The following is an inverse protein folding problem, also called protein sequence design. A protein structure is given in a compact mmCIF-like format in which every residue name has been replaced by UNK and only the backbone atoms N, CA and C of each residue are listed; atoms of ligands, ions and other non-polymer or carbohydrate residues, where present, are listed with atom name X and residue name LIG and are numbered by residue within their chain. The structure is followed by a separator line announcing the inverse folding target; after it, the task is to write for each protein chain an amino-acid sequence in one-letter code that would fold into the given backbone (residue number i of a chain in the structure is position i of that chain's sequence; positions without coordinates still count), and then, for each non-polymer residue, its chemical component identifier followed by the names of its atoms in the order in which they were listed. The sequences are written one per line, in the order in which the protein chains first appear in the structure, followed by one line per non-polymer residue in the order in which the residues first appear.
data_IF_185575548826
#
_entry.id   IF_185575548826
#
_cell.length_a   1.000
_cell.length_b   1.000
_cell.length_c   1.000
_cell.angle_alpha   90.00
_cell.angle_beta   90.00
_cell.angle_gamma   90.00
#
_symmetry.space_group_name_H-M   'P 1'
#
loop_
_entity.id
_entity.type
_entity.pdbx_description
1 polymer ?
#
# COMPACT_ATOMS: atom_id res chain seq x y z
N UNK A 1 9.91 21.01 13.40
CA UNK A 1 10.09 19.09 12.57
C UNK A 1 9.90 19.45 11.51
N UNK A 2 8.88 19.69 10.63
CA UNK A 2 8.92 19.83 9.09
C UNK A 2 10.54 19.87 8.35
N UNK A 3 11.32 20.60 8.72
CA UNK A 3 12.61 21.02 8.05
C UNK A 3 13.43 20.04 8.56
N UNK A 4 13.72 19.83 9.88
CA UNK A 4 14.40 18.26 10.40
C UNK A 4 13.64 17.04 9.11
N UNK A 5 12.50 17.02 8.41
CA UNK A 5 11.90 15.55 8.03
C UNK A 5 12.54 15.39 7.23
N UNK A 6 12.31 17.00 6.00
CA UNK A 6 12.87 17.45 4.85
C UNK A 6 14.48 16.99 4.34
N UNK A 7 15.08 17.58 5.43
CA UNK A 7 16.62 17.48 5.63
C UNK A 7 16.96 16.21 6.05
N UNK A 8 16.23 15.05 6.36
CA UNK A 8 16.48 13.74 6.89
C UNK A 8 16.32 13.12 5.28
N UNK A 9 15.00 13.49 4.76
CA UNK A 9 14.64 12.79 3.28
C UNK A 9 15.74 12.95 2.52
N UNK A 10 16.12 14.56 2.36
CA UNK A 10 17.39 14.70 1.06
C UNK A 10 18.38 13.96 1.75
N UNK A 11 18.95 13.90 2.71
CA UNK A 11 20.30 13.53 2.83
C UNK A 11 19.89 11.46 2.88
N UNK A 12 18.98 11.07 3.06
CA UNK A 12 19.40 9.72 2.70
C UNK A 12 18.88 9.62 1.30
N UNK A 13 17.92 10.49 0.42
CA UNK A 13 18.18 10.42 -1.44
C UNK A 13 19.85 10.52 -1.36
N UNK A 14 20.37 11.43 -1.30
CA UNK A 14 21.59 11.81 -1.56
C UNK A 14 22.54 10.99 -1.11
N UNK A 15 22.30 9.75 -0.28
CA UNK A 15 23.33 8.77 0.49
C UNK A 15 22.59 7.69 -0.74
N UNK A 16 21.72 7.30 -0.93
CA UNK A 16 21.49 6.39 -2.30
C UNK A 16 21.64 6.97 -3.84
N UNK A 17 21.84 7.88 -4.22
CA UNK A 17 22.50 8.28 -5.21
C UNK A 17 24.05 8.55 -5.24
N UNK A 18 24.60 8.23 -3.64
CA UNK A 18 26.25 8.49 -3.74
C UNK A 18 26.22 6.76 -3.40
N UNK A 19 25.73 6.06 -3.24
CA UNK A 19 25.58 4.56 -3.12
C UNK A 19 25.99 4.48 -4.87
N UNK A 20 24.87 4.45 -5.45
CA UNK A 20 24.63 4.17 -6.96
C UNK A 20 25.50 4.87 -8.28
N UNK A 21 26.40 5.84 -7.35
CA UNK A 21 27.42 7.28 -8.03
C UNK A 21 29.08 5.88 -7.88
N UNK A 22 29.22 5.29 -6.28
CA UNK A 22 30.40 4.48 -6.31
C UNK A 22 30.55 2.77 -6.33
N UNK A 23 28.74 2.59 -6.00
CA UNK A 23 28.71 0.73 -6.32
C UNK A 23 28.22 0.31 -7.13
N UNK A 24 27.23 1.86 -8.30
CA UNK A 24 26.71 1.07 -9.56
C UNK A 24 25.33 0.61 -8.59
N UNK A 25 24.51 0.57 -9.70
CA UNK A 25 23.10 -0.06 -9.87
C UNK A 25 22.90 -0.63 -9.17
N UNK A 26 22.88 -1.87 -9.61
CA UNK A 26 22.61 -3.15 -9.15
C UNK A 26 23.45 -3.35 -8.12
N UNK A 27 24.44 -3.30 -7.61
CA UNK A 27 25.25 -3.18 -6.02
C UNK A 27 24.26 -2.69 -4.93
N UNK A 28 24.27 -1.58 -5.26
CA UNK A 28 23.34 -0.64 -4.97
C UNK A 28 21.96 -1.39 -3.93
N UNK A 29 21.67 -1.45 -4.70
CA UNK A 29 20.26 -2.44 -4.36
C UNK A 29 20.14 -3.96 -3.89
N UNK A 30 21.16 -3.94 -3.65
CA UNK A 30 21.71 -5.57 -3.45
C UNK A 30 22.31 -5.13 -1.56
N UNK A 31 22.07 -4.03 -1.84
CA UNK A 31 22.31 -3.54 0.00
C UNK A 31 21.42 -3.64 0.61
N UNK A 32 20.06 -3.55 0.37
CA UNK A 32 18.53 -4.11 0.81
C UNK A 32 18.47 -5.40 0.78
N UNK A 33 19.20 -6.63 0.37
CA UNK A 33 18.47 -7.57 -0.56
C UNK A 33 17.41 -7.68 -1.64
N UNK A 34 17.40 -6.52 -2.89
CA UNK A 34 16.20 -6.10 -3.67
C UNK A 34 16.57 -6.86 -4.71
N UNK A 35 16.34 -8.19 -5.52
CA UNK A 35 16.62 -8.57 -6.64
C UNK A 35 16.50 -7.33 -7.82
N UNK A 36 17.35 -7.44 -8.41
CA UNK A 36 17.67 -6.35 -9.49
C UNK A 36 17.87 -7.01 -11.20
N UNK A 37 16.94 -6.96 -11.90
CA UNK A 37 16.91 -7.60 -13.45
C UNK A 37 17.92 -6.38 -14.02
N UNK A 38 18.04 -7.07 -15.56
CA UNK A 38 19.03 -6.78 -16.18
C UNK A 38 18.64 -4.96 -16.73
N UNK A 39 17.60 -4.87 -16.96
CA UNK A 39 16.93 -3.69 -17.32
C UNK A 39 16.27 -2.84 -16.09
N UNK A 40 16.56 -1.68 -15.01
CA UNK A 40 16.27 -0.91 -14.20
C UNK A 40 15.01 -0.34 -14.90
N UNK A 41 14.23 0.19 -13.71
CA UNK A 41 12.93 0.50 -13.39
C UNK A 41 11.95 -0.87 -13.88
N UNK A 42 12.15 -2.20 -14.00
CA UNK A 42 11.17 -2.93 -14.23
C UNK A 42 9.22 -3.02 -14.80
N UNK A 43 8.76 -2.39 -13.64
CA UNK A 43 7.65 -1.97 -13.61
C UNK A 43 6.96 -1.04 -14.04
N UNK A 44 7.89 0.34 -14.55
CA UNK A 44 7.86 1.41 -15.60
C UNK A 44 7.78 0.48 -17.00
N UNK A 45 8.30 -0.19 -16.97
CA UNK A 45 9.05 -0.73 -18.67
C UNK A 45 7.75 -1.53 -19.13
N UNK A 46 6.67 -2.34 -17.66
CA UNK A 46 5.94 -3.22 -18.40
C UNK A 46 4.74 -1.75 -19.38
N UNK A 47 4.96 -0.72 -18.81
CA UNK A 47 4.23 0.45 -19.50
C UNK A 47 4.47 0.93 -20.49
N UNK A 48 5.91 1.23 -20.25
CA UNK A 48 6.43 1.85 -22.18
C UNK A 48 6.79 0.43 -22.97
N UNK A 49 6.89 -0.52 -22.19
CA UNK A 49 7.07 -1.88 -23.95
C UNK A 49 5.55 -2.10 -23.83
N UNK A 50 4.71 -2.06 -23.19
CA UNK A 50 3.36 -1.86 -23.87
C UNK A 50 2.66 -1.23 -24.84
N UNK A 51 3.31 0.19 -24.90
CA UNK A 51 3.19 1.15 -25.67
C UNK A 51 3.93 0.75 -27.26
N UNK A 52 5.63 0.14 -27.04
CA UNK A 52 5.83 0.31 -27.92
C UNK A 52 5.06 -0.99 -28.74
N UNK A 53 4.90 -2.03 -27.87
CA UNK A 53 3.96 -3.72 -28.41
C UNK A 53 2.64 -3.28 -29.16
N UNK A 54 1.71 -2.39 -28.79
CA UNK A 54 1.05 -2.04 -29.76
C UNK A 54 1.27 -1.16 -30.70
N UNK A 55 2.57 0.13 -30.85
CA UNK A 55 2.43 0.55 -32.32
C UNK A 55 2.89 -0.20 -32.95
N UNK A 56 3.96 -1.73 -32.55
CA UNK A 56 4.24 -2.62 -33.43
C UNK A 56 3.24 -3.98 -34.01
N UNK A 57 2.01 -3.47 -33.34
CA UNK A 57 0.69 -4.15 -33.80
C UNK A 57 0.87 -5.26 -33.05
N UNK A 58 1.38 -5.16 -31.96
CA UNK A 58 1.24 -6.51 -30.85
C UNK A 58 -0.33 -6.57 -29.75
N UNK A 59 -0.83 -7.40 -29.68
CA UNK A 59 -1.53 -7.17 -28.44
C UNK A 59 -1.48 -7.71 -27.17
N UNK A 60 -0.76 -6.55 -26.21
CA UNK A 60 0.00 -6.73 -25.22
C UNK A 60 -0.68 -7.32 -23.86
N UNK A 61 -1.67 -7.64 -24.23
CA UNK A 61 -2.90 -8.73 -23.07
C UNK A 61 -2.68 -10.50 -23.63
N UNK A 62 -2.17 -10.75 -24.54
CA UNK A 62 -1.88 -11.99 -25.37
C UNK A 62 -0.63 -11.94 -25.34
N UNK A 63 0.56 -11.10 -25.70
CA UNK A 63 1.91 -11.38 -26.04
C UNK A 63 2.25 -9.79 -26.11
N UNK A 64 3.58 -9.23 -25.27
CA UNK A 64 3.73 -8.20 -24.36
C UNK A 64 5.39 -8.03 -25.53
N UNK A 65 6.05 -8.45 -26.07
CA UNK A 65 7.66 -8.77 -26.49
C UNK A 65 8.70 -7.78 -25.98
N UNK A 66 8.11 -6.40 -26.14
CA UNK A 66 8.73 -5.24 -25.65
C UNK A 66 8.80 -4.87 -24.56
N UNK A 67 7.92 -5.54 -23.22
CA UNK A 67 8.14 -5.88 -22.17
C UNK A 67 9.72 -6.63 -21.88
N UNK A 68 10.47 -6.30 -21.09
CA UNK A 68 11.94 -6.88 -20.74
C UNK A 68 11.48 -8.38 -20.18
N UNK A 69 10.35 -8.27 -19.47
CA UNK A 69 9.93 -9.68 -18.41
C UNK A 69 9.06 -10.46 -19.09
N UNK A 70 8.47 -9.61 -20.25
CA UNK A 70 7.58 -10.46 -21.26
C UNK A 70 6.38 -10.89 -20.77
N UNK A 71 6.09 -9.93 -19.74
CA UNK A 71 4.91 -9.53 -19.00
C UNK A 71 3.75 -9.54 -19.08
N UNK A 72 2.56 -10.04 -19.32
CA UNK A 72 1.34 -9.64 -20.51
C UNK A 72 0.77 -8.45 -19.35
N UNK A 73 0.19 -7.59 -20.33
CA UNK A 73 -0.35 -6.01 -19.06
C UNK A 73 -1.40 -6.57 -18.70
N UNK A 74 -1.82 -5.99 -17.72
CA UNK A 74 -2.76 -6.20 -16.44
C UNK A 74 -3.22 -5.13 -16.10
N UNK A 75 -2.79 -3.81 -16.74
CA UNK A 75 -3.81 -2.84 -15.94
C UNK A 75 -5.41 -2.28 -16.78
N UNK A 76 -5.90 -2.00 -16.10
CA UNK A 76 -7.29 -1.44 -16.93
C UNK A 76 -7.04 -0.55 -17.82
N UNK A 77 -8.02 -1.48 -18.93
CA UNK A 77 -8.50 -0.42 -20.70
C UNK A 77 -8.06 0.98 -20.73
N UNK A 78 -8.28 1.58 -19.52
CA UNK A 78 -8.25 2.89 -19.34
C UNK A 78 -6.78 3.77 -19.91
N UNK A 79 -5.86 2.43 -19.47
CA UNK A 79 -4.33 3.02 -19.82
C UNK A 79 -4.03 3.34 -21.01
N UNK A 80 -4.86 2.71 -22.37
CA UNK A 80 -4.70 2.44 -23.71
C UNK A 80 -5.02 4.09 -23.88
N UNK A 81 -5.69 5.33 -22.97
CA UNK A 81 -5.70 6.74 -23.24
C UNK A 81 -3.77 7.01 -23.26
N UNK A 82 -3.06 6.98 -22.36
CA UNK A 82 -1.95 7.51 -21.61
C UNK A 82 -0.92 6.36 -23.49
N UNK A 83 -1.27 4.78 -23.75
CA UNK A 83 -0.40 3.78 -24.64
C UNK A 83 -0.07 4.17 -25.83
N UNK A 84 -1.52 4.88 -26.47
CA UNK A 84 -1.62 5.32 -27.81
C UNK A 84 -1.26 6.62 -27.81
N UNK A 85 -0.10 7.19 -27.07
CA UNK A 85 0.74 8.70 -27.49
C UNK A 85 2.08 7.81 -27.77
N UNK A 86 1.94 6.64 -28.19
CA UNK A 86 3.57 6.27 -28.68
C UNK A 86 4.59 6.97 -27.20
N UNK A 87 4.47 6.79 -26.52
CA UNK A 87 5.42 6.57 -25.15
C UNK A 87 5.96 5.34 -24.56
N UNK A 88 6.70 5.32 -25.78
CA UNK A 88 7.48 3.72 -26.06
C UNK A 88 9.18 3.64 -24.69
N UNK A 89 9.57 2.64 -24.94
CA UNK A 89 11.12 1.94 -24.00
C UNK A 89 11.97 3.10 -23.64
N UNK A 90 12.03 4.27 -24.51
CA UNK A 90 13.16 5.49 -24.23
C UNK A 90 12.69 6.33 -23.46
N UNK A 91 11.47 6.47 -22.87
CA UNK A 91 10.98 7.00 -21.85
C UNK A 91 11.08 6.47 -20.34
N UNK A 92 10.91 4.75 -20.40
CA UNK A 92 10.96 4.20 -18.87
C UNK A 92 11.85 5.30 -18.01
N UNK A 93 13.05 5.63 -18.33
CA UNK A 93 13.89 6.20 -17.37
C UNK A 93 13.12 7.39 -17.01
N UNK A 94 12.96 8.46 -18.08
CA UNK A 94 12.73 9.66 -17.54
C UNK A 94 11.41 9.78 -16.77
N UNK A 95 10.52 8.46 -17.39
CA UNK A 95 8.86 8.48 -15.93
C UNK A 95 9.36 7.74 -14.79
N UNK A 96 9.80 7.03 -14.61
CA UNK A 96 10.55 6.59 -13.47
C UNK A 96 11.53 7.74 -12.29
N UNK A 97 11.96 8.71 -13.40
CA UNK A 97 12.73 9.77 -12.35
C UNK A 97 11.53 10.78 -11.71
N UNK A 98 10.87 10.84 -12.83
CA UNK A 98 9.56 11.58 -12.93
C UNK A 98 8.42 11.07 -11.06
N UNK A 99 8.22 9.59 -11.28
CA UNK A 99 7.62 8.99 -10.68
C UNK A 99 7.96 9.33 -9.04
N UNK A 100 9.16 8.62 -9.20
CA UNK A 100 10.47 9.43 -7.60
C UNK A 100 9.89 10.72 -7.15
N UNK A 101 10.28 11.64 -7.92
CA UNK A 101 10.35 12.62 -7.94
C UNK A 101 9.25 13.24 -7.27
N UNK A 102 7.72 13.11 -7.88
CA UNK A 102 6.17 13.18 -7.25
C UNK A 102 6.27 12.31 -6.42
N UNK A 103 7.42 11.06 -5.91
CA UNK A 103 6.28 10.81 -4.39
C UNK A 103 7.35 11.53 -3.53
N UNK A 104 8.74 11.74 -3.51
CA UNK A 104 9.69 12.24 -2.32
C UNK A 104 9.30 13.64 -2.63
N UNK A 105 8.32 14.20 -3.48
CA UNK A 105 8.39 15.61 -3.06
C UNK A 105 6.62 15.45 -2.50
N UNK A 106 5.99 14.65 -2.72
CA UNK A 106 4.67 14.92 -1.57
C UNK A 106 4.48 14.16 -0.52
N UNK A 107 6.06 13.21 -0.02
CA UNK A 107 6.13 13.26 1.22
C UNK A 107 7.32 13.80 1.76
N UNK A 108 7.53 14.73 1.02
CA UNK A 108 8.73 15.88 2.10
C UNK A 108 7.13 16.94 2.50
N UNK A 109 6.07 17.25 1.58
CA UNK A 109 5.36 18.51 1.97
C UNK A 109 4.31 17.92 2.40
N UNK A 110 3.92 16.39 2.62
CA UNK A 110 2.62 15.75 3.73
C UNK A 110 2.76 15.55 4.68
N UNK A 111 3.62 14.70 5.10
CA UNK A 111 3.57 14.02 6.65
C UNK A 111 4.00 15.43 7.63
N UNK A 112 3.20 15.69 8.42
CA UNK A 112 3.53 16.46 9.62
C UNK A 112 4.20 15.88 10.70
N UNK A 113 5.49 15.45 11.17
CA UNK A 113 5.68 14.54 12.03
C UNK A 113 6.19 16.14 13.47
N UNK A 114 5.56 15.48 14.31
CA UNK A 114 5.65 16.08 15.85
C UNK A 114 6.35 16.07 16.43
N UNK A 115 7.19 15.00 16.23
CA UNK A 115 8.69 14.89 17.20
C UNK A 115 9.56 14.24 16.65
N UNK A 116 10.66 14.08 17.08
CA UNK A 116 11.73 13.17 16.61
C UNK A 116 11.09 11.38 16.59
N UNK A 117 10.70 11.20 17.32
CA UNK A 117 10.64 9.83 16.79
C UNK A 117 9.37 9.35 16.12
N UNK A 118 8.62 10.43 15.56
CA UNK A 118 7.93 10.19 13.89
C UNK A 118 8.88 10.47 13.02
N UNK A 119 9.59 11.27 13.14
CA UNK A 119 10.91 11.63 12.23
C UNK A 119 11.24 9.83 11.51
N UNK A 120 12.09 9.62 12.82
CA UNK A 120 12.94 8.36 12.33
C UNK A 120 12.13 7.06 12.62
N UNK A 121 10.65 7.18 12.74
CA UNK A 121 9.77 6.13 12.01
C UNK A 121 9.17 5.92 10.87
N UNK A 122 9.36 7.58 10.49
CA UNK A 122 9.34 7.56 9.01
C UNK A 122 10.18 7.44 8.38
N UNK A 123 11.45 7.94 8.67
CA UNK A 123 12.58 7.28 7.75
C UNK A 123 13.03 5.99 7.70
N UNK A 124 12.51 4.88 9.14
CA UNK A 124 13.00 3.48 8.89
C UNK A 124 11.91 3.13 7.85
N UNK A 125 10.66 3.78 7.93
CA UNK A 125 9.52 2.90 6.83
C UNK A 125 9.98 3.48 5.19
N UNK A 126 10.66 4.74 4.92
CA UNK A 126 11.13 4.95 3.71
C UNK A 126 11.85 4.76 3.05
N UNK A 127 13.09 4.70 4.01
CA UNK A 127 14.21 3.80 3.21
C UNK A 127 14.64 2.19 3.91
N UNK A 128 13.67 1.72 4.33
CA UNK A 128 13.07 -0.20 4.43
C UNK A 128 13.29 -1.33 3.10
N UNK A 129 13.67 -2.00 3.07
CA UNK A 129 13.55 -2.85 1.95
C UNK A 129 12.59 -2.76 1.08
N UNK A 130 11.31 -2.95 1.63
CA UNK A 130 10.20 -2.76 1.23
C UNK A 130 10.13 -1.93 0.27
N UNK A 131 10.10 -0.60 0.75
CA UNK A 131 9.91 0.65 -0.32
C UNK A 131 11.24 0.82 -0.98
N UNK A 132 12.57 0.55 -1.10
CA UNK A 132 13.56 0.11 -2.01
C UNK A 132 13.48 -0.49 -2.94
N UNK A 133 12.43 -1.42 -2.90
CA UNK A 133 11.86 -2.40 -3.52
C UNK A 133 10.87 -1.41 -4.56
N UNK A 134 10.31 -0.48 -4.64
CA UNK A 134 9.46 -0.06 -5.07
C UNK A 134 10.37 1.37 -6.08
N UNK A 135 11.24 1.76 -5.22
CA UNK A 135 12.07 2.58 -6.02
C UNK A 135 12.78 2.06 -7.13
N UNK A 136 13.40 0.95 -7.01
CA UNK A 136 14.02 0.40 -7.92
C UNK A 136 13.45 -0.42 -9.24
N UNK A 137 11.92 -0.84 -8.92
CA UNK A 137 10.90 -1.38 -9.70
C UNK A 137 10.78 0.02 -10.29
N UNK A 138 10.44 1.63 -9.86
CA UNK A 138 9.86 2.34 -10.35
C UNK A 138 8.02 2.34 -10.16
N UNK A 139 7.90 1.54 -9.24
CA UNK A 139 6.25 1.00 -9.13
C UNK A 139 5.27 2.14 -9.72
N UNK A 140 4.90 1.93 -10.45
CA UNK A 140 3.60 3.33 -10.86
C UNK A 140 2.58 3.63 -9.58
N UNK A 141 2.96 2.48 -8.22
CA UNK A 141 1.90 2.78 -7.26
C UNK A 141 2.62 4.17 -6.44
N UNK A 142 4.11 4.54 -6.57
CA UNK A 142 4.79 5.81 -6.26
C UNK A 142 4.02 6.76 -7.13
N UNK A 143 2.63 6.93 -8.41
CA UNK A 143 2.45 7.66 -8.49
C UNK A 143 1.00 7.82 -7.96
N UNK A 144 0.11 6.60 -7.70
CA UNK A 144 -1.34 6.38 -6.64
C UNK A 144 -0.79 6.96 -5.54
N UNK A 145 0.63 6.76 -5.18
CA UNK A 145 1.07 7.07 -4.15
C UNK A 145 0.78 8.92 -3.37
N UNK A 146 0.98 9.34 -4.58
CA UNK A 146 1.30 10.48 -4.62
C UNK A 146 -0.19 11.18 -4.96
N UNK A 147 -1.04 10.39 -5.78
CA UNK A 147 -2.88 10.84 -6.08
C UNK A 147 -3.24 10.63 -4.63
N UNK A 148 -3.11 10.02 -4.01
CA UNK A 148 -3.80 9.59 -2.64
C UNK A 148 -3.35 11.26 -1.46
N UNK A 149 -2.20 11.28 -1.32
CA UNK A 149 -1.53 12.53 -1.12
C UNK A 149 -2.24 13.68 -1.10
N UNK A 150 -2.32 13.88 -2.65
CA UNK A 150 -2.68 14.90 -3.47
C UNK A 150 -4.62 15.13 -3.16
N UNK A 151 -5.31 13.98 -3.03
CA UNK A 151 -6.54 14.02 -2.38
C UNK A 151 -6.82 14.58 -1.42
N UNK A 152 -5.67 13.88 -0.55
CA UNK A 152 -5.90 14.69 0.90
C UNK A 152 -5.56 16.17 1.25
N UNK A 153 -4.72 16.72 0.98
CA UNK A 153 -4.14 18.06 0.54
C UNK A 153 -5.44 18.88 0.11
N UNK A 154 -6.24 18.25 -1.19
CA UNK A 154 -7.37 19.07 -1.77
C UNK A 154 -8.28 18.70 -0.86
N UNK A 155 -8.70 17.79 0.06
CA UNK A 155 -9.61 17.62 0.65
C UNK A 155 -9.48 18.76 1.83
N UNK A 156 -8.55 19.63 2.54
CA UNK A 156 -8.51 20.98 2.87
C UNK A 156 -8.88 22.27 2.54
N UNK A 157 -9.43 21.92 0.83
CA UNK A 157 -9.61 23.23 -0.06
C UNK A 157 -11.51 22.80 -1.03
N UNK A 158 -11.29 21.59 -1.22
CA UNK A 158 -12.38 21.38 -1.94
C UNK A 158 -12.05 19.82 -2.09
N UNK A 159 -14.10 19.41 -1.29
CA UNK A 159 -13.95 18.12 -1.45
C UNK A 159 -14.32 17.48 -2.66
N UNK A 160 -14.92 18.00 -4.10
CA UNK A 160 -15.10 17.61 -5.40
C UNK A 160 -13.66 17.71 -5.86
N UNK A 161 -12.90 18.50 -5.80
CA UNK A 161 -11.58 17.83 -6.61
C UNK A 161 -10.46 17.12 -5.75
N UNK A 162 -10.46 17.02 -4.22
CA UNK A 162 -10.31 15.54 -3.74
C UNK A 162 -10.96 14.52 -4.60
N UNK A 163 -12.44 14.03 -4.77
CA UNK A 163 -13.14 13.20 -5.18
C UNK A 163 -12.94 13.41 -6.74
N UNK A 164 -12.46 13.88 -7.30
CA UNK A 164 -12.35 13.94 -9.09
C UNK A 164 -10.78 13.01 -8.54
N UNK A 165 -9.91 13.62 -8.56
CA UNK A 165 -8.64 12.78 -8.05
C UNK A 165 -8.62 11.55 -7.58
N UNK A 166 -9.31 11.19 -6.45
CA UNK A 166 -9.52 9.64 -6.03
C UNK A 166 -10.71 8.83 -7.32
N UNK A 167 -11.53 9.36 -8.22
CA UNK A 167 -12.13 9.11 -9.21
C UNK A 167 -10.97 8.19 -10.04
N UNK A 168 -10.43 9.37 -10.61
CA UNK A 168 -9.30 9.16 -11.28
C UNK A 168 -8.40 7.80 -10.74
N UNK A 169 -7.90 7.75 -9.62
CA UNK A 169 -6.93 7.15 -9.43
C UNK A 169 -7.09 5.83 -9.15
N UNK A 170 -8.85 5.37 -8.85
CA UNK A 170 -9.51 4.33 -8.56
C UNK A 170 -9.98 3.54 -9.95
N UNK A 171 -9.92 4.43 -10.95
CA UNK A 171 -10.21 3.72 -12.53
C UNK A 171 -8.53 3.16 -13.02
N UNK A 172 -7.80 4.04 -13.07
CA UNK A 172 -6.48 3.54 -13.24
C UNK A 172 -6.17 2.38 -12.42
N UNK A 173 -6.22 2.27 -11.52
CA UNK A 173 -5.61 1.20 -10.45
C UNK A 173 -6.95 1.09 -8.84
N UNK A 174 -7.38 -0.17 -8.94
CA UNK A 174 -8.39 -0.15 -8.42
C UNK A 174 -8.19 0.29 -6.66
N UNK A 175 -7.41 -0.33 -6.30
CA UNK A 175 -6.87 -0.83 -5.11
C UNK A 175 -6.83 0.63 -4.28
N UNK A 176 -6.72 2.07 -4.50
CA UNK A 176 -6.90 3.75 -4.37
C UNK A 176 -8.32 3.59 -3.63
N UNK A 177 -9.18 2.67 -4.01
CA UNK A 177 -10.62 2.47 -3.37
C UNK A 177 -10.75 2.47 -1.91
N UNK A 178 -9.32 1.66 -1.35
CA UNK A 178 -9.86 1.64 -0.11
C UNK A 178 -9.10 2.69 0.71
N UNK A 179 -8.86 3.68 0.38
CA UNK A 179 -8.36 5.22 0.62
C UNK A 179 -9.80 5.73 0.87
N UNK A 180 -11.22 5.65 0.50
CA UNK A 180 -12.29 6.22 0.79
C UNK A 180 -12.55 6.53 2.56
N UNK A 181 -11.53 6.22 3.57
CA UNK A 181 -12.37 6.64 4.69
C UNK A 181 -11.16 8.20 4.97
N UNK A 182 -10.76 8.64 4.24
CA UNK A 182 -10.35 9.90 3.89
C UNK A 182 -11.32 10.98 4.04
N UNK A 183 -12.62 10.53 3.42
CA UNK A 183 -14.03 11.47 3.04
C UNK A 183 -14.68 11.10 5.00
N UNK A 184 -14.71 10.31 5.66
CA UNK A 184 -14.60 10.56 7.29
C UNK A 184 -14.16 11.53 7.84
N UNK A 185 -15.22 12.53 8.71
CA UNK A 185 -14.84 13.46 9.46
C UNK A 185 -15.16 13.02 10.69
N UNK A 186 -14.25 13.28 11.77
CA UNK A 186 -14.90 13.29 13.30
C UNK A 186 -16.57 14.19 13.29
N UNK A 187 -16.83 15.25 12.51
CA UNK A 187 -18.16 15.77 12.58
C UNK A 187 -18.84 15.29 11.25
N UNK A 188 -20.54 14.89 11.71
CA UNK A 188 -21.21 14.84 10.81
C UNK A 188 -21.33 16.04 9.49
N UNK A 189 -21.00 15.33 8.51
CA UNK A 189 -21.02 16.49 7.52
C UNK A 189 -22.00 15.74 6.20
N UNK A 190 -21.81 16.72 5.12
CA UNK A 190 -21.68 15.96 3.51
C UNK A 190 -20.42 14.90 3.20
N UNK A 191 -18.90 15.28 3.34
CA UNK A 191 -18.46 14.21 3.31
C UNK A 191 -18.53 12.74 3.30
N UNK A 192 -19.10 12.17 3.94
CA UNK A 192 -19.22 10.50 4.03
C UNK A 192 -19.89 10.56 2.47
N UNK A 193 -20.85 11.32 1.85
CA UNK A 193 -21.70 11.12 0.09
C UNK A 193 -20.23 11.16 -0.88
N UNK A 194 -19.46 11.60 -1.02
CA UNK A 194 -18.42 11.16 -1.26
C UNK A 194 -17.69 9.76 -1.30
N UNK A 195 -17.68 9.08 -0.03
CA UNK A 195 -17.72 7.89 -0.25
C UNK A 195 -18.30 6.67 -0.64
N UNK A 196 -19.85 7.23 -0.27
CA UNK A 196 -20.30 6.36 -1.12
C UNK A 196 -20.85 6.46 -2.34
N UNK A 197 -20.15 7.45 -3.18
CA UNK A 197 -20.37 7.91 -4.51
C UNK A 197 -19.30 7.30 -4.92
N UNK A 198 -18.09 6.88 -4.60
CA UNK A 198 -17.02 6.42 -4.88
C UNK A 198 -17.24 4.74 -4.61
N UNK A 199 -17.56 4.29 -3.70
CA UNK A 199 -18.42 2.81 -3.86
C UNK A 199 -18.82 2.43 -4.64
N UNK A 200 -20.30 3.50 -4.99
CA UNK A 200 -21.15 2.93 -6.27
C UNK A 200 -20.88 3.16 -7.67
N UNK A 201 -20.01 4.33 -7.59
CA UNK A 201 -19.03 4.49 -9.04
C UNK A 201 -18.25 3.22 -9.31
N UNK A 202 -17.54 2.72 -8.27
CA UNK A 202 -16.44 1.69 -8.47
C UNK A 202 -17.45 0.46 -8.98
N UNK A 203 -18.74 0.34 -7.84
CA UNK A 203 -19.77 -1.09 -8.64
C UNK A 203 -20.05 -1.25 -9.63
N UNK A 204 -20.40 0.43 -10.32
CA UNK A 204 -20.73 0.10 -11.89
C UNK A 204 -19.79 0.33 -12.72
N UNK A 205 -18.23 0.85 -12.43
CA UNK A 205 -17.06 0.47 -13.16
C UNK A 205 -16.56 -1.10 -13.38
N UNK A 206 -16.98 -1.95 -12.44
CA UNK A 206 -16.61 -3.21 -12.55
C UNK A 206 -17.50 -3.89 -13.14
N UNK A 207 -18.85 -3.60 -12.88
CA UNK A 207 -20.07 -3.84 -13.72
C UNK A 207 -19.79 -3.97 -15.13
N UNK A 208 -19.75 -2.82 -15.92
CA UNK A 208 -19.19 -2.68 -17.32
C UNK A 208 -18.26 -3.04 -17.53
N UNK A 209 -16.74 -2.77 -16.91
CA UNK A 209 -15.55 -3.44 -17.24
C UNK A 209 -15.31 -5.19 -16.79
N UNK A 210 -16.52 -5.75 -16.60
CA UNK A 210 -15.97 -7.06 -16.06
C UNK A 210 -14.75 -8.03 -16.50
N UNK A 211 -15.46 -7.93 -17.97
CA UNK A 211 -14.37 -9.03 -18.79
C UNK A 211 -12.97 -8.79 -18.30
N UNK A 212 -12.41 -7.10 -18.90
CA UNK A 212 -10.84 -6.37 -18.14
C UNK A 212 -10.89 -6.89 -17.05
N UNK A 213 -11.85 -6.77 -15.65
CA UNK A 213 -11.17 -7.27 -14.59
C UNK A 213 -11.03 -8.39 -14.42
N UNK A 214 -11.53 -9.69 -14.91
CA UNK A 214 -11.53 -11.36 -15.22
C UNK A 214 -9.78 -11.12 -15.57
N UNK A 215 -9.90 -10.46 -16.54
CA UNK A 215 -8.69 -10.70 -17.23
C UNK A 215 -7.39 -10.16 -16.63
N UNK A 216 -7.35 -8.91 -15.54
CA UNK A 216 -6.93 -8.75 -15.02
C UNK A 216 -6.69 -9.77 -13.93
N UNK A 217 -7.03 -10.28 -13.03
CA UNK A 217 -6.86 -10.67 -12.01
C UNK A 217 -6.69 -12.35 -12.23
N UNK A 218 -6.39 -12.58 -13.23
CA UNK A 218 -6.01 -13.81 -13.95
C UNK A 218 -4.60 -13.86 -14.71
N UNK A 219 -4.04 -12.53 -14.97
CA UNK A 219 -2.99 -12.52 -15.01
C UNK A 219 -2.00 -11.53 -14.76
N UNK A 220 -2.57 -11.18 -13.34
CA UNK A 220 -1.76 -11.03 -12.36
C UNK A 220 -0.59 -11.71 -11.55
N UNK A 221 0.40 -11.22 -11.48
CA UNK A 221 1.65 -12.15 -11.15
C UNK A 221 1.33 -12.04 -9.62
N UNK A 222 1.53 -13.25 -8.88
CA UNK A 222 1.69 -13.48 -7.14
C UNK A 222 2.97 -13.61 -7.48
N UNK A 223 3.59 -12.84 -5.89
CA UNK A 223 4.77 -12.98 -5.36
C UNK A 223 4.88 -14.09 -3.91
N UNK A 224 6.18 -14.47 -3.86
CA UNK A 224 6.35 -15.58 -2.29
C UNK A 224 6.66 -14.81 -1.68
N UNK A 225 7.64 -14.46 -1.83
CA UNK A 225 8.87 -13.83 -1.24
C UNK A 225 8.82 -12.33 -0.53
N UNK A 226 8.09 -11.87 -1.87
CA UNK A 226 8.34 -10.22 -1.98
C UNK A 226 6.97 -9.78 -1.64
N UNK A 227 6.10 -10.32 -0.73
CA UNK A 227 4.59 -9.80 -1.18
C UNK A 227 4.08 -10.26 0.38
N UNK A 228 2.97 -9.49 0.59
CA UNK A 228 1.92 -9.93 1.74
C UNK A 228 0.46 -10.02 1.74
N UNK A 229 -0.21 -11.05 2.25
CA UNK A 229 -1.41 -10.86 2.09
C UNK A 229 -2.11 -12.33 2.45
N UNK A 230 -3.20 -12.79 2.19
CA UNK A 230 -3.76 -12.98 3.49
C UNK A 230 -3.55 -14.72 2.79
N UNK A 231 -3.44 -15.41 1.21
CA UNK A 231 -2.80 -16.55 1.07
C UNK A 231 -1.04 -16.58 0.60
N UNK A 232 -0.32 -15.34 1.14
CA UNK A 232 0.72 -15.53 1.04
C UNK A 232 2.03 -16.51 1.75
N UNK A 233 1.34 -16.70 3.00
CA UNK A 233 1.85 -17.65 3.29
C UNK A 233 1.48 -19.12 3.45
N UNK A 234 0.27 -19.56 2.81
CA UNK A 234 0.16 -20.49 2.70
C UNK A 234 0.33 -20.76 0.99
N UNK A 235 0.44 -19.57 0.17
CA UNK A 235 0.84 -20.48 -1.07
C UNK A 235 2.41 -20.72 -0.92
N UNK A 236 3.33 -20.12 -0.31
CA UNK A 236 4.81 -20.22 -0.11
C UNK A 236 4.84 -21.92 0.83
N UNK A 237 4.15 -22.17 1.70
CA UNK A 237 4.19 -23.52 2.47
C UNK A 237 4.02 -24.56 1.42
N UNK A 238 2.82 -24.42 0.56
CA UNK A 238 2.38 -25.26 -0.89
C UNK A 238 3.51 -25.46 -1.78
N UNK A 239 4.48 -24.19 -1.95
CA UNK A 239 5.33 -24.32 -3.03
C UNK A 239 6.56 -25.06 -2.23
N UNK A 240 6.72 -24.73 -1.11
CA UNK A 240 8.27 -25.37 -0.46
C UNK A 240 8.20 -26.60 0.07
N UNK A 241 6.94 -26.93 0.69
CA UNK A 241 6.65 -28.00 0.99
C UNK A 241 5.86 -29.54 0.78
N UNK A 242 5.34 -29.08 -0.34
CA UNK A 242 4.94 -29.79 -1.69
C UNK A 242 3.16 -29.83 -1.47
N UNK A 243 2.50 -30.51 -2.36
CA UNK A 243 1.07 -30.72 -2.67
C UNK A 243 0.48 -31.26 -1.27
N UNK A 244 1.39 -31.88 -0.13
CA UNK A 244 0.57 -32.49 0.72
C UNK A 244 0.06 -31.20 1.99
N UNK A 245 0.60 -30.19 1.84
CA UNK A 245 0.63 -29.03 2.61
C UNK A 245 -0.43 -28.37 1.70
N UNK A 246 -0.92 -28.45 0.78
CA UNK A 246 -2.08 -27.56 0.60
C UNK A 246 -3.24 -27.62 1.29
N UNK A 247 -3.39 -25.70 1.36
CA UNK A 247 -4.55 -25.60 2.44
C UNK A 247 -5.50 -25.01 1.58
N UNK A 248 -7.21 -25.60 1.68
CA UNK A 248 -7.85 -25.16 0.72
C UNK A 248 -8.46 -23.60 1.19
N UNK A 249 -8.54 -22.64 0.02
CA UNK A 249 -8.45 -21.30 0.16
C UNK A 249 -9.50 -20.62 1.18
N UNK A 250 -10.60 -21.49 1.24
CA UNK A 250 -11.34 -21.43 2.35
C UNK A 250 -10.74 -20.71 3.87
N UNK A 251 -9.23 -21.31 4.36
CA UNK A 251 -9.17 -21.42 5.74
C UNK A 251 -8.60 -20.38 6.02
N UNK A 252 -7.49 -19.34 4.84
CA UNK A 252 -6.75 -18.10 5.06
C UNK A 252 -8.13 -16.88 5.07
N UNK A 253 -9.15 -17.27 3.97
CA UNK A 253 -10.33 -16.28 4.22
C UNK A 253 -10.63 -16.37 5.41
N UNK A 254 -11.08 -17.74 6.04
CA UNK A 254 -12.27 -17.76 6.97
C UNK A 254 -11.06 -17.27 8.73
N UNK A 255 -10.03 -17.65 8.46
CA UNK A 255 -9.28 -16.60 9.29
C UNK A 255 -8.82 -15.04 9.39
N UNK A 256 -8.60 -14.78 8.17
CA UNK A 256 -9.06 -13.20 7.64
C UNK A 256 -10.01 -12.94 8.23
N UNK A 257 -11.24 -13.08 8.16
CA UNK A 257 -12.64 -12.83 7.95
C UNK A 257 -12.75 -13.00 9.91
N UNK A 258 -12.25 -13.88 10.60
CA UNK A 258 -12.39 -13.75 12.47
C UNK A 258 -11.72 -12.67 12.50
N UNK A 259 -10.72 -12.63 11.99
CA UNK A 259 -9.42 -11.38 12.75
C UNK A 259 -10.16 -9.88 12.50
N UNK A 260 -10.90 -9.95 11.84
CA UNK A 260 -11.07 -8.62 11.15
C UNK A 260 -12.56 -8.48 12.24
N UNK A 261 -13.41 -9.53 11.92
CA UNK A 261 -14.33 -9.48 13.29
C UNK A 261 -13.85 -9.36 14.51
N UNK A 262 -12.92 -10.24 15.31
CA UNK A 262 -12.61 -9.32 16.54
C UNK A 262 -11.95 -8.10 16.18
N UNK A 263 -11.42 -7.64 15.48
CA UNK A 263 -10.60 -6.36 15.15
C UNK A 263 -11.75 -5.20 15.61
N UNK A 264 -13.23 -5.15 15.17
CA UNK A 264 -14.08 -4.78 14.80
C UNK A 264 -14.18 -4.40 16.07
N UNK A 265 -14.57 -5.44 16.68
CA UNK A 265 -15.17 -5.95 17.67
C UNK A 265 -14.37 -5.18 19.20
N UNK A 266 -13.16 -5.18 18.94
CA UNK A 266 -12.40 -4.93 20.12
C UNK A 266 -12.45 -3.72 20.20
N UNK A 267 -11.80 -2.87 18.54
CA UNK A 267 -12.06 -1.85 18.19
C UNK A 267 -12.87 -0.66 18.86
N UNK A 268 -14.60 -1.20 18.43
CA UNK A 268 -15.55 -0.70 18.89
C UNK A 268 -15.65 -0.21 20.44
N UNK A 269 -15.00 -1.31 21.11
CA UNK A 269 -15.31 -1.18 22.67
C UNK A 269 -14.45 -0.38 23.32
N UNK A 270 -13.12 0.10 22.52
CA UNK A 270 -11.88 0.85 23.04
C UNK A 270 -11.70 2.21 22.84
N UNK A 271 -12.59 2.92 21.03
CA UNK A 271 -12.96 3.98 20.67
C UNK A 271 -12.86 5.05 21.48
N UNK A 272 -13.06 5.61 22.57
CA UNK A 272 -12.56 6.60 23.47
C UNK A 272 -11.32 7.03 23.49
N UNK A 273 -10.36 6.13 23.56
CA UNK A 273 -8.90 6.12 23.79
C UNK A 273 -8.13 6.62 22.83
N UNK A 274 -8.79 7.05 21.26
CA UNK A 274 -7.79 7.41 20.44
C UNK A 274 -8.32 9.19 19.59
N UNK A 275 -9.04 9.34 20.47
CA UNK A 275 -9.89 10.41 19.82
C UNK A 275 -8.97 11.60 19.90
N UNK A 276 -7.54 12.03 19.83
CA UNK A 276 -7.64 13.48 19.98
C UNK A 276 -6.00 13.25 19.16
N UNK A 277 -6.00 13.39 18.37
CA UNK A 277 -5.11 13.51 16.84
C UNK A 277 -5.73 14.25 15.98
N UNK A 278 -4.94 15.26 15.47
CA UNK A 278 -4.73 16.12 14.43
C UNK A 278 -5.27 15.44 13.11
N UNK A 279 -7.12 16.19 13.00
CA UNK A 279 -7.84 15.41 11.67
C UNK A 279 -7.53 15.18 10.04
N UNK A 280 -5.84 15.64 10.39
CA UNK A 280 -4.61 15.66 8.43
C UNK A 280 -4.17 14.40 8.79
N UNK A 281 -3.48 13.95 10.27
CA UNK A 281 -3.11 12.68 10.63
C UNK A 281 -4.18 11.67 10.95
N UNK A 282 -5.04 11.63 10.99
CA UNK A 282 -6.02 10.87 11.17
C UNK A 282 -6.87 10.24 9.87
N UNK A 283 -6.86 11.24 8.96
CA UNK A 283 -6.92 10.60 7.40
C UNK A 283 -6.64 10.21 6.53
N UNK A 284 -4.87 10.85 7.01
CA UNK A 284 -3.95 10.25 6.38
C UNK A 284 -3.89 8.46 6.51
N UNK A 285 -3.95 8.31 8.45
CA UNK A 285 -4.12 6.69 8.29
C UNK A 285 -5.10 6.03 8.49
N UNK A 286 -6.37 6.79 8.15
CA UNK A 286 -7.29 5.69 7.24
C UNK A 286 -7.11 5.65 5.82
N UNK A 287 -6.31 6.43 4.98
CA UNK A 287 -6.20 6.04 3.49
C UNK A 287 -5.42 5.22 3.51
N UNK A 288 -4.33 5.36 4.28
CA UNK A 288 -3.24 4.20 4.57
C UNK A 288 -3.31 2.90 5.07
N UNK A 289 -4.06 2.82 6.08
CA UNK A 289 -4.62 1.96 6.90
C UNK A 289 -5.95 0.78 5.46
N UNK A 290 -6.58 1.45 5.38
CA UNK A 290 -7.39 0.98 3.99
C UNK A 290 -6.82 0.36 3.41
N UNK A 291 -5.95 0.99 2.75
CA UNK A 291 -5.49 0.42 1.30
C UNK A 291 -4.62 -0.60 1.92
N UNK A 292 -3.79 -0.54 2.93
CA UNK A 292 -3.22 -1.95 3.23
C UNK A 292 -3.93 -3.27 3.27
N UNK A 293 -4.94 -2.98 4.75
CA UNK A 293 -6.05 -3.68 5.11
C UNK A 293 -6.75 -4.21 3.54
N UNK A 294 -7.06 -3.22 2.74
CA UNK A 294 -8.28 -3.83 1.58
C UNK A 294 -6.93 -4.80 0.79
N UNK A 295 -5.85 -4.18 0.30
CA UNK A 295 -4.77 -5.16 -0.44
C UNK A 295 -4.59 -6.50 0.17
N UNK A 296 -4.75 -6.46 1.59
CA UNK A 296 -4.27 -7.92 2.32
C UNK A 296 -5.23 -8.33 1.92
N UNK A 297 -6.65 -8.03 1.78
CA UNK A 297 -7.77 -9.12 1.64
C UNK A 297 -7.98 -9.69 0.43
N UNK A 298 -7.20 -8.78 -0.81
CA UNK A 298 -7.56 -9.32 -1.92
C UNK A 298 -6.11 -11.12 -2.51
N UNK A 299 -5.71 -11.20 -1.14
CA UNK A 299 -4.81 -12.26 -1.39
C UNK A 299 -3.28 -12.51 -1.20
N UNK A 300 -3.09 -11.73 -2.35
CA UNK A 300 -1.40 -11.72 -2.64
C UNK A 300 -1.34 -9.89 -3.24
N UNK A 301 0.03 -8.97 -2.35
CA UNK A 301 -0.10 -8.20 -2.82
C UNK A 301 1.62 -7.86 -2.76
N UNK A 302 2.35 -7.35 -3.44
CA UNK A 302 3.93 -7.14 -3.73
C UNK A 302 4.07 -6.00 -2.50
N UNK A 303 5.46 -5.93 -1.69
CA UNK A 303 5.59 -5.55 -0.03
C UNK A 303 5.62 -4.01 -0.98
N UNK A 304 6.47 -3.45 -2.16
CA UNK A 304 5.97 -2.23 -2.39
C UNK A 304 5.03 -1.29 -2.25
N UNK A 305 3.64 -2.32 -1.87
CA UNK A 305 2.80 -1.50 -1.15
C UNK A 305 3.11 -0.68 0.14
N UNK A 306 3.92 -1.76 0.59
CA UNK A 306 3.85 -1.16 2.53
C UNK A 306 4.32 0.68 1.98
N UNK A 307 4.69 0.98 0.92
CA UNK A 307 4.96 2.65 0.91
C UNK A 307 3.29 3.14 1.56
N UNK A 308 2.07 2.87 1.41
CA UNK A 308 0.88 3.30 1.69
C UNK A 308 0.96 3.32 3.12
N UNK A 309 1.56 2.63 4.03
CA UNK A 309 1.82 2.36 5.58
C UNK A 309 2.62 3.61 5.77
N UNK A 310 3.42 4.75 5.14
CA UNK A 310 3.88 5.91 5.69
C UNK A 310 3.17 7.20 5.63
N UNK A 311 1.60 6.40 5.64
CA UNK A 311 0.19 7.89 5.59
C UNK A 311 -0.02 6.96 7.13
N UNK A 312 0.30 6.15 7.83
CA UNK A 312 -0.39 5.73 8.79
C UNK A 312 0.58 6.29 9.76
N UNK A 313 2.00 6.17 9.86
CA UNK A 313 3.15 6.47 10.41
C UNK A 313 2.90 7.50 11.42
N UNK A 314 2.44 9.37 10.66
CA UNK A 314 2.30 10.01 11.80
C UNK A 314 1.44 10.35 12.86
N UNK A 315 0.05 9.37 12.87
CA UNK A 315 -0.55 8.84 13.80
C UNK A 315 -0.56 7.66 14.88
N UNK A 316 0.36 6.53 14.44
CA UNK A 316 0.99 5.57 15.05
C UNK A 316 1.90 6.02 15.78
N UNK A 317 2.59 7.18 15.64
CA UNK A 317 3.52 7.79 15.87
C UNK A 317 3.47 8.64 17.35
N UNK A 318 2.09 9.10 17.09
CA UNK A 318 1.16 9.71 18.14
C UNK A 318 0.25 9.18 19.60
N UNK A 319 -0.13 7.63 18.49
CA UNK A 319 -0.60 7.14 19.93
C UNK A 319 0.23 6.13 20.66
N UNK A 320 1.47 5.59 19.97
CA UNK A 320 2.14 5.34 20.98
C UNK A 320 2.60 5.89 22.25
N UNK A 321 2.61 7.18 22.13
CA UNK A 321 3.57 7.93 23.14
C UNK A 321 2.54 8.29 24.24
N UNK A 322 1.51 7.76 24.22
CA UNK A 322 0.09 7.98 25.42
C UNK A 322 0.31 7.21 26.33
N UNK A 323 0.08 7.44 27.30
CA UNK A 323 0.18 6.42 28.73
C UNK A 323 -0.92 5.53 29.07
N UNK A 324 -1.30 4.45 29.13
CA UNK A 324 -2.35 3.42 29.13
C UNK A 324 -3.31 3.35 28.18
N UNK A 325 -3.81 1.98 28.94
CA UNK A 325 -4.94 1.69 27.26
C UNK A 325 -4.95 0.31 26.44
N UNK A 326 -5.47 -0.53 25.97
CA UNK A 326 -5.25 -1.11 24.96
C UNK A 326 -5.17 -1.36 23.97
N UNK A 327 -5.46 0.27 23.92
CA UNK A 327 -5.57 0.75 22.31
C UNK A 327 -4.07 0.99 21.99
N UNK A 328 -3.50 1.84 22.94
CA UNK A 328 -1.77 1.98 23.20
C UNK A 328 -1.16 1.02 22.64
N UNK A 329 -1.37 -0.46 23.18
CA UNK A 329 -0.80 -1.85 23.30
C UNK A 329 -0.81 -1.95 21.85
N UNK A 330 -2.32 -2.06 21.49
CA UNK A 330 -2.04 -2.42 20.19
C UNK A 330 -1.38 -1.58 18.86
N UNK A 331 -1.43 -0.30 19.30
CA UNK A 331 -0.53 0.50 18.36
C UNK A 331 1.18 0.31 18.23
N UNK A 332 1.81 -0.33 19.70
CA UNK A 332 2.90 -0.30 19.59
C UNK A 332 3.05 -1.61 19.35
N UNK A 333 2.36 -2.69 19.10
CA UNK A 333 2.85 -4.16 18.47
C UNK A 333 2.54 -3.50 16.94
N UNK A 334 1.38 -2.63 16.82
CA UNK A 334 1.44 -2.78 15.13
C UNK A 334 2.73 -2.07 14.46
N UNK A 335 3.34 -1.03 15.07
CA UNK A 335 4.47 -0.77 14.90
C UNK A 335 5.42 -1.46 14.77
N UNK A 336 5.74 -1.98 15.82
CA UNK A 336 7.08 -3.06 15.53
C UNK A 336 6.72 -3.91 14.64
N UNK A 337 5.25 -4.39 14.41
CA UNK A 337 5.27 -5.39 13.05
C UNK A 337 5.32 -4.88 12.04
N UNK A 338 5.08 -3.53 11.82
CA UNK A 338 5.43 -2.62 10.78
C UNK A 338 7.00 -2.67 10.34
N UNK A 339 7.21 -2.36 11.47
CA UNK A 339 9.31 -2.34 11.22
C UNK A 339 10.12 -3.85 11.13
N UNK A 340 8.90 -5.13 11.31
CA UNK A 340 9.48 -6.15 11.10
C UNK A 340 9.37 -6.42 9.75
N UNK A 341 8.21 -5.80 9.43
CA UNK A 341 7.91 -6.57 7.78
C UNK A 341 8.39 -5.62 6.49
N UNK A 342 8.64 -4.52 7.04
CA UNK A 342 9.51 -3.67 6.15
C UNK A 342 10.96 -3.84 6.09
N UNK A 343 11.63 -4.56 7.14
CA UNK A 343 13.01 -4.61 6.63
C UNK A 343 13.31 -6.28 6.86
N UNK A 344 12.42 -7.36 6.81
CA UNK A 344 12.76 -8.80 6.83
C UNK A 344 13.51 -9.18 6.11
N UNK A 345 13.84 -8.84 4.80
CA UNK A 345 14.62 -8.90 3.68
C UNK A 345 16.11 -8.47 3.77
N UNK A 346 16.49 -7.69 4.54
CA UNK A 346 18.20 -7.49 4.83
C UNK A 346 18.37 -8.46 5.92
N UNK A 347 17.64 -8.90 6.55
CA UNK A 347 17.63 -10.22 8.04
C UNK A 347 17.95 -11.27 7.20
N UNK A 348 16.88 -11.37 6.36
CA UNK A 348 17.30 -12.82 5.08
C UNK A 348 18.31 -12.83 4.54
N UNK A 349 18.78 -11.78 4.03
CA UNK A 349 19.85 -11.57 3.27
C UNK A 349 21.60 -12.18 4.62
N UNK A 350 21.14 -12.60 5.26
CA UNK A 350 22.05 -12.81 6.38
C UNK A 350 21.87 -14.51 5.96
N UNK A 351 21.24 -15.08 5.62
CA UNK A 351 20.91 -16.82 5.92
C UNK A 351 20.57 -17.18 4.06
N UNK A 352 21.39 -18.49 3.86
CA UNK A 352 21.20 -18.71 2.29
C UNK A 352 19.35 -19.61 2.13
N UNK A 353 18.94 -19.32 1.01
CA UNK A 353 17.60 -19.41 0.76
C UNK A 353 17.18 -21.04 0.51
N UNK A 354 18.72 -21.94 1.10
CA UNK A 354 18.28 -23.06 1.05
C UNK A 354 18.15 -23.22 3.00
N UNK A 355 18.40 -22.40 3.86
CA UNK A 355 18.50 -23.00 4.96
C UNK A 355 16.97 -22.58 5.88
N UNK A 356 17.06 -23.68 6.85
CA UNK A 356 15.55 -22.99 7.87
C UNK A 356 15.68 -21.83 8.56
N UNK A 357 16.92 -21.28 8.80
CA UNK A 357 16.81 -19.95 9.13
C UNK A 357 15.86 -19.12 8.11
N UNK A 358 16.01 -19.34 7.39
CA UNK A 358 15.06 -18.44 6.25
C UNK A 358 14.16 -19.20 6.29
N UNK A 359 13.75 -19.83 6.46
CA UNK A 359 12.40 -20.06 6.78
C UNK A 359 11.55 -19.53 7.65
N UNK A 360 12.47 -19.57 8.73
CA UNK A 360 12.12 -18.58 10.37
C UNK A 360 11.85 -17.20 10.03
N UNK A 361 12.48 -16.50 9.24
CA UNK A 361 12.43 -15.29 8.80
C UNK A 361 11.47 -15.08 8.33
N UNK A 362 11.38 -15.91 7.08
CA UNK A 362 10.08 -15.65 6.71
C UNK A 362 8.59 -15.86 7.32
N UNK A 363 8.49 -16.88 7.91
CA UNK A 363 7.49 -16.50 8.93
C UNK A 363 7.39 -15.63 10.41
N UNK A 364 8.61 -15.14 10.14
CA UNK A 364 8.48 -13.99 11.51
C UNK A 364 7.52 -12.64 10.77
N UNK A 365 8.03 -12.37 9.41
CA UNK A 365 6.87 -11.86 8.57
C UNK A 365 5.89 -11.89 8.22
N UNK A 366 5.50 -12.97 7.84
CA UNK A 366 3.93 -13.15 7.84
C UNK A 366 3.18 -13.74 9.00
N UNK A 367 4.13 -13.79 10.12
CA UNK A 367 3.61 -13.46 11.69
C UNK A 367 3.33 -12.20 11.69
N UNK A 368 4.06 -11.08 11.40
CA UNK A 368 4.21 -9.64 11.57
C UNK A 368 3.05 -8.92 10.46
N UNK A 369 2.68 -9.20 9.16
CA UNK A 369 2.02 -8.95 7.81
C UNK A 369 0.49 -9.56 8.89
N UNK A 370 0.20 -10.59 9.30
CA UNK A 370 -1.19 -10.66 9.81
C UNK A 370 -1.61 -9.89 10.99
N UNK A 371 -0.30 -9.97 11.96
CA UNK A 371 -0.88 -8.74 13.29
C UNK A 371 -0.88 -7.43 12.63
N UNK A 372 0.16 -6.56 11.52
CA UNK A 372 -0.18 -5.77 10.83
C UNK A 372 -1.87 -5.33 10.38
N UNK A 373 -2.21 -6.48 9.88
CA UNK A 373 -3.48 -6.13 9.29
C UNK A 373 -4.26 -6.17 10.25
N UNK A 374 -4.72 -7.24 11.88
CA UNK A 374 -5.11 -7.17 12.65
C UNK A 374 -5.31 -5.43 13.21
N UNK A 375 -3.76 -5.26 13.76
CA UNK A 375 -3.31 -3.81 14.55
C UNK A 375 -4.53 -2.41 13.44
N UNK A 376 -4.22 -2.38 12.24
CA UNK A 376 -4.30 -1.44 11.41
C UNK A 376 -6.03 -1.29 11.32
N UNK A 377 -6.67 -2.49 11.48
CA UNK A 377 -8.15 -2.96 11.22
C UNK A 377 -8.54 -2.37 12.54
N UNK A 378 -8.26 -3.01 13.70
CA UNK A 378 -8.64 -2.17 14.97
C UNK A 378 -8.22 -0.99 15.51
N UNK A 379 -7.37 -0.06 15.06
CA UNK A 379 -7.12 1.26 15.22
C UNK A 379 -7.74 1.90 14.21
N UNK A 380 -7.88 1.38 13.11
CA UNK A 380 -8.96 2.09 12.13
C UNK A 380 -10.30 2.14 12.55
N UNK A 381 -10.84 1.13 13.15
CA UNK A 381 -12.28 1.19 13.79
C UNK A 381 -12.39 2.09 15.20
N UNK A 382 -11.15 1.49 15.90
CA UNK A 382 -11.30 2.47 17.15
C UNK A 382 -11.48 4.32 17.06
N UNK A 383 -10.79 4.25 15.77
CA UNK A 383 -10.46 6.19 15.82
C UNK A 383 -11.67 6.79 14.67
N UNK A 384 -12.41 5.62 13.94
CA UNK A 384 -13.41 6.11 13.49
C UNK A 384 -14.96 7.01 14.40
N UNK A 385 -14.98 8.10 13.56
CA UNK A 385 -16.16 9.00 14.29
C UNK A 385 -17.09 8.78 14.73
N UNK A 386 -17.41 9.17 16.24
CA UNK A 386 -18.58 8.67 17.00
C UNK A 386 -20.17 8.71 16.64
N UNK A 387 -19.94 9.96 15.63
CA UNK A 387 -21.56 10.34 14.96
C UNK A 387 -21.83 8.75 14.02
N UNK A 388 -20.83 7.93 13.42
CA UNK A 388 -20.92 7.07 12.33
C UNK A 388 -21.50 5.45 13.43
N UNK A 389 -21.03 5.41 14.94
CA UNK A 389 -21.70 4.52 15.50
C UNK A 389 -22.94 4.95 16.30
N UNK A 390 -23.33 6.19 16.40
CA UNK A 390 -24.33 6.58 16.56
C UNK A 390 -26.05 6.20 15.79
N UNK A 391 -24.95 6.43 14.37
CA UNK A 391 -26.17 6.07 13.60
C UNK A 391 -26.16 4.70 13.17
N UNK A 392 -25.58 4.12 13.33
CA UNK A 392 -25.28 2.35 13.11
C UNK A 392 -25.99 1.95 14.44
N UNK A 393 -26.09 2.38 15.17
CA UNK A 393 -26.83 1.91 16.73
C UNK A 393 -28.39 1.96 16.64
N UNK A 394 -28.46 3.44 15.97
CA UNK A 394 -29.92 3.96 15.83
C UNK A 394 -30.79 3.53 14.77
N UNK A 395 -29.64 2.74 13.40
CA UNK A 395 -30.14 2.14 11.92
C UNK A 395 -30.56 0.54 12.56
N UNK A 396 -29.72 -0.06 13.58
CA UNK A 396 -30.11 -1.79 14.32
C UNK A 396 -31.17 -1.81 15.21
N UNK A 397 -31.59 -0.43 15.80
CA UNK A 397 -32.51 -0.28 16.76
C UNK A 397 -33.85 0.15 16.57
N UNK A 398 -34.04 0.85 15.22
CA UNK A 398 -34.73 1.39 14.67
C UNK A 398 -35.86 -0.47 14.15
N UNK A 399 -36.75 -0.48 14.80
CA UNK A 399 -37.78 -1.48 14.44
C UNK A 399 -38.63 -1.20 13.31
N UNK A 400 -38.49 -2.17 12.28
CA UNK A 400 -39.63 -1.41 11.00
C UNK A 400 -40.84 -1.42 11.58
N UNK A 401 -40.97 -0.09 10.98
CA UNK A 401 -42.69 0.55 11.34
C UNK A 401 -43.53 -0.44 10.59
#
# INVERSE_FOLDING_TARGET
MKRVWVATLSVGIALIGLCMYFYGYENTWRLWNIPVFKSPFLDIQLITGTAESLEKGFDPTVNNPYDPGHRIFNYPKVWYLFLNLGIGRRAAVPLAIASLVLFFGTLAVFPKPKDKFAILLLTAVTFSAALMLSYERANVDLVFFASTVIALLLLEVSAPASFLVMILSIVFKIFPLFAIGIYLDKRKNKLPMYAIGAIAFTALYFAVTWQNMKHIFSTTQKGNDLSYGLMVAFDYMEATMGAAFSIPSIVPYALAFVLLGLAVYFGFRQRSQLTDIDLRNLRAFWAGAGIYVGTFLLGNSWDYRFMFTLLTVPALAEWVRHKGGGAIIIARITVIALLISCWYLIVQKWFGTTNAAYNVVYAIDEIANWTLYFGLTYLYIASLPQWLFDELHNFLIRKPR
#
